data_IF_572378604399
#
_entry.id   IF_572378604399
#
_cell.length_a   1.000
_cell.length_b   1.000
_cell.length_c   1.000
_cell.angle_alpha   90.00
_cell.angle_beta   90.00
_cell.angle_gamma   90.00
#
_symmetry.space_group_name_H-M   'P 1'
#
loop_
_entity.id
_entity.type
_entity.pdbx_description
1 polymer ?
#
# COMPACT_ATOMS: atom_id res chain seq x y z
N UNK A 1 1.25 -12.57 -54.80
CA UNK A 1 1.10 -11.09 -54.85
C UNK A 1 1.85 -10.69 -53.66
N UNK A 2 2.31 -11.92 -52.56
CA UNK A 2 2.94 -11.21 -51.04
C UNK A 2 4.59 -10.83 -51.10
N UNK A 3 5.37 -11.20 -52.77
CA UNK A 3 6.74 -10.84 -53.00
C UNK A 3 7.24 -9.22 -52.78
N UNK A 4 6.26 -8.30 -53.18
CA UNK A 4 6.57 -7.01 -53.21
C UNK A 4 6.17 -6.16 -51.79
N UNK A 5 5.31 -6.18 -51.00
CA UNK A 5 4.86 -5.48 -49.90
C UNK A 5 5.23 -6.02 -48.79
N UNK A 6 5.15 -7.46 -48.57
CA UNK A 6 5.16 -8.51 -47.27
C UNK A 6 3.76 -8.15 -46.67
N UNK A 7 2.52 -7.55 -47.15
CA UNK A 7 1.77 -7.24 -46.52
C UNK A 7 0.41 -8.50 -47.41
N UNK A 8 -0.33 -9.54 -46.58
CA UNK A 8 -1.65 -10.02 -46.91
C UNK A 8 -2.85 -8.96 -47.39
N UNK A 9 -3.31 -9.06 -48.54
CA UNK A 9 -4.39 -8.39 -49.87
C UNK A 9 -5.78 -7.52 -48.31
N UNK A 10 -5.81 -8.28 -47.52
CA UNK A 10 -6.99 -8.19 -46.69
C UNK A 10 -6.24 -7.05 -45.56
N UNK A 11 -4.95 -7.24 -45.45
CA UNK A 11 -4.12 -6.38 -44.62
C UNK A 11 -3.52 -5.00 -45.29
N UNK A 12 -3.43 -4.96 -46.70
CA UNK A 12 -2.88 -3.75 -47.28
C UNK A 12 -4.26 -3.15 -47.32
N UNK A 13 -5.67 -3.67 -47.79
CA UNK A 13 -6.94 -2.71 -48.12
C UNK A 13 -7.09 -1.95 -46.47
N UNK A 14 -6.69 -2.83 -45.38
CA UNK A 14 -6.75 -2.03 -44.06
C UNK A 14 -6.26 -0.81 -43.42
N UNK A 15 -4.92 -1.23 -44.14
CA UNK A 15 -3.91 -0.37 -43.84
C UNK A 15 -4.04 1.25 -44.91
N UNK A 16 -4.41 0.35 -45.93
CA UNK A 16 -4.83 2.14 -47.11
C UNK A 16 -5.77 3.03 -46.56
N UNK A 17 -6.97 2.09 -45.73
CA UNK A 17 -8.34 2.46 -45.83
C UNK A 17 -8.11 3.15 -44.19
N UNK A 18 -7.45 2.80 -43.33
CA UNK A 18 -7.00 3.25 -42.16
C UNK A 18 -5.56 3.45 -41.98
N UNK A 19 -5.28 4.94 -43.02
CA UNK A 19 -3.80 5.34 -42.28
C UNK A 19 -3.72 5.64 -41.28
N UNK A 20 -2.79 4.67 -40.45
CA UNK A 20 -2.17 5.30 -38.97
C UNK A 20 -2.79 6.74 -38.49
N UNK A 21 -3.19 7.02 -37.63
CA UNK A 21 -2.99 8.13 -37.01
C UNK A 21 -1.78 7.93 -36.58
N UNK A 22 -1.32 9.28 -36.75
CA UNK A 22 0.25 9.79 -36.37
C UNK A 22 0.04 9.59 -35.27
N UNK A 23 0.91 8.38 -34.37
CA UNK A 23 0.32 8.98 -32.85
C UNK A 23 0.76 10.44 -32.59
N UNK A 24 -0.12 11.18 -32.42
CA UNK A 24 -0.18 12.67 -31.80
C UNK A 24 0.78 12.43 -30.56
N UNK A 25 2.41 13.29 -30.73
CA UNK A 25 2.95 13.46 -29.37
C UNK A 25 2.00 13.66 -28.41
N UNK A 26 2.39 13.29 -27.33
CA UNK A 26 1.77 13.31 -25.65
C UNK A 26 2.32 15.01 -25.55
N UNK A 27 1.28 15.82 -25.58
CA UNK A 27 1.68 17.18 -24.76
C UNK A 27 2.69 17.11 -23.64
N UNK A 28 3.88 17.44 -23.66
CA UNK A 28 4.69 17.86 -22.50
C UNK A 28 3.89 17.83 -21.00
N UNK A 29 3.99 16.82 -20.09
CA UNK A 29 3.41 17.10 -19.18
C UNK A 29 3.47 18.03 -18.29
N UNK A 30 2.98 18.60 -17.28
CA UNK A 30 3.57 19.79 -16.79
C UNK A 30 4.82 19.72 -16.13
N UNK A 31 5.72 20.65 -15.89
CA UNK A 31 7.23 20.50 -15.43
C UNK A 31 7.10 19.92 -13.82
N UNK A 32 8.02 19.02 -13.82
CA UNK A 32 8.65 18.33 -12.47
C UNK A 32 8.34 19.53 -11.29
N UNK A 33 7.78 19.69 -10.37
CA UNK A 33 7.93 20.96 -9.53
C UNK A 33 8.98 20.27 -8.38
N UNK A 34 8.69 18.95 -8.29
CA UNK A 34 10.05 18.28 -7.31
C UNK A 34 10.99 17.68 -8.25
N UNK A 35 12.15 18.02 -7.30
CA UNK A 35 13.30 17.34 -8.08
C UNK A 35 13.39 15.68 -7.29
N UNK A 36 14.19 14.90 -7.90
CA UNK A 36 14.42 13.37 -7.06
C UNK A 36 15.02 13.21 -5.75
N UNK A 37 15.62 14.42 -5.82
CA UNK A 37 16.17 14.32 -4.04
C UNK A 37 15.41 14.57 -3.25
N UNK A 38 14.26 15.92 -3.39
CA UNK A 38 13.52 15.71 -2.82
C UNK A 38 12.65 14.88 -2.30
N UNK A 39 12.42 13.63 -3.22
CA UNK A 39 11.25 12.38 -3.18
C UNK A 39 12.40 12.09 -2.30
N UNK A 40 13.02 11.70 -2.83
CA UNK A 40 14.08 10.53 -1.92
C UNK A 40 14.32 10.88 -0.17
N UNK A 41 14.74 12.35 0.03
CA UNK A 41 14.51 12.31 1.60
C UNK A 41 12.88 12.57 2.05
N UNK A 42 11.80 12.57 1.47
CA UNK A 42 10.51 12.53 1.70
C UNK A 42 10.57 10.89 2.00
N UNK A 43 11.13 9.85 1.29
CA UNK A 43 11.09 8.73 1.20
C UNK A 43 11.68 8.53 3.16
N UNK A 44 12.72 8.35 2.70
CA UNK A 44 13.49 8.68 3.84
C UNK A 44 12.61 9.38 5.32
N UNK A 45 11.76 10.10 5.08
CA UNK A 45 11.58 10.96 6.43
C UNK A 45 9.93 9.71 6.55
N UNK A 46 9.42 8.88 5.76
CA UNK A 46 8.55 8.59 5.57
C UNK A 46 8.94 7.14 6.66
N UNK A 47 10.15 6.74 6.05
CA UNK A 47 10.49 5.35 6.58
C UNK A 47 10.61 5.97 8.25
N UNK A 48 11.89 6.43 8.61
CA UNK A 48 11.86 7.66 10.09
C UNK A 48 10.08 7.39 10.62
N UNK A 49 9.37 7.57 10.39
CA UNK A 49 8.01 7.73 10.99
C UNK A 49 7.47 6.52 10.73
N UNK A 50 8.18 5.34 10.66
CA UNK A 50 7.56 3.84 11.18
C UNK A 50 6.73 3.46 9.89
N UNK A 51 6.54 4.15 8.84
CA UNK A 51 5.49 3.71 7.77
C UNK A 51 4.55 4.00 7.43
N UNK A 52 3.71 4.57 8.69
CA UNK A 52 2.67 4.39 9.25
C UNK A 52 1.66 5.77 8.44
N UNK A 53 0.58 5.49 8.24
CA UNK A 53 0.05 6.19 6.79
C UNK A 53 0.28 7.74 7.75
N UNK A 54 0.66 8.75 6.58
CA UNK A 54 0.35 10.71 6.97
C UNK A 54 -0.70 10.49 6.53
N UNK A 55 -1.86 10.00 7.31
CA UNK A 55 -3.21 10.23 7.33
C UNK A 55 -3.00 11.94 8.24
N UNK A 56 -2.17 11.77 9.27
CA UNK A 56 -2.21 12.88 10.22
C UNK A 56 -0.91 14.16 10.27
N UNK A 57 0.44 14.36 9.48
CA UNK A 57 1.54 14.55 9.58
C UNK A 57 1.10 16.05 9.27
N UNK A 58 -0.06 16.87 8.37
CA UNK A 58 0.78 18.44 8.16
C UNK A 58 0.72 19.22 8.94
N UNK A 59 0.42 19.47 10.34
CA UNK A 59 0.71 20.27 11.70
C UNK A 59 1.80 19.98 12.07
N UNK A 60 2.19 18.58 11.88
CA UNK A 60 3.42 18.20 12.81
C UNK A 60 4.60 18.32 12.03
N UNK A 61 4.40 17.80 10.59
CA UNK A 61 5.92 18.20 9.74
C UNK A 61 6.74 19.01 10.08
N UNK A 62 6.53 20.05 10.27
CA UNK A 62 7.30 21.41 10.23
C UNK A 62 8.24 21.35 12.04
N UNK A 63 7.57 20.58 12.56
CA UNK A 63 8.03 19.96 14.29
C UNK A 63 9.12 18.91 14.31
N UNK A 64 9.05 17.98 13.89
CA UNK A 64 9.01 16.94 13.40
C UNK A 64 10.22 16.86 12.69
N UNK A 65 10.37 17.87 11.54
CA UNK A 65 11.99 18.07 10.85
C UNK A 65 12.82 18.75 11.53
N UNK A 66 12.07 19.74 12.12
CA UNK A 66 12.86 20.36 13.16
C UNK A 66 13.83 19.37 13.99
N UNK A 67 13.18 18.78 14.60
CA UNK A 67 13.37 18.00 15.68
C UNK A 67 14.54 16.80 14.96
N UNK A 68 14.00 16.52 13.80
CA UNK A 68 15.22 15.44 13.22
C UNK A 68 16.57 16.18 12.69
N UNK A 69 16.41 17.42 12.34
CA UNK A 69 17.61 18.19 12.16
C UNK A 69 18.66 18.69 13.56
N UNK A 70 17.53 18.77 14.54
CA UNK A 70 18.24 18.83 15.95
C UNK A 70 18.85 17.80 16.20
N UNK A 71 19.03 16.40 15.98
CA UNK A 71 19.22 15.22 16.72
C UNK A 71 19.98 14.86 15.09
N UNK A 72 20.53 15.73 14.00
CA UNK A 72 21.43 15.11 13.15
C UNK A 72 21.17 14.33 12.35
N UNK A 73 19.85 14.08 12.43
CA UNK A 73 19.16 12.61 11.40
C UNK A 73 18.76 12.94 9.71
N UNK A 74 18.64 14.03 9.46
CA UNK A 74 18.56 14.45 8.52
C UNK A 74 18.92 16.29 8.26
N UNK A 75 19.94 16.18 6.90
CA UNK A 75 20.42 17.68 6.58
C UNK A 75 19.25 18.33 5.63
N UNK A 76 18.59 19.07 5.26
CA UNK A 76 17.37 19.66 4.22
C UNK A 76 18.08 21.26 3.99
N UNK A 77 18.24 21.57 2.89
CA UNK A 77 18.74 22.65 2.41
C UNK A 77 17.15 23.17 2.34
N UNK A 78 17.53 24.84 2.66
CA UNK A 78 15.98 25.72 2.74
C UNK A 78 15.13 25.48 1.56
N UNK A 79 15.40 24.98 0.60
CA UNK A 79 14.37 25.17 -0.81
C UNK A 79 13.41 23.64 -0.64
N UNK A 80 14.64 22.54 0.05
CA UNK A 80 14.12 20.87 0.21
C UNK A 80 12.70 21.01 1.11
N UNK A 81 13.33 22.10 1.96
CA UNK A 81 12.19 21.88 3.63
C UNK A 81 10.73 22.84 2.94
N UNK A 82 11.42 24.06 1.97
CA UNK A 82 10.29 24.89 1.71
C UNK A 82 9.24 23.83 0.65
N UNK A 83 9.83 22.76 -0.49
CA UNK A 83 9.26 22.15 -0.88
C UNK A 83 8.28 20.97 -0.56
N UNK A 84 8.85 20.50 0.64
CA UNK A 84 8.29 19.35 1.71
C UNK A 84 7.12 19.97 2.26
N UNK A 85 7.07 21.27 2.75
CA UNK A 85 6.17 21.88 3.94
C UNK A 85 4.89 22.62 2.62
N UNK A 86 5.49 22.53 1.39
CA UNK A 86 4.32 22.85 0.31
C UNK A 86 3.46 21.77 -0.37
N UNK A 87 4.14 20.21 -0.09
CA UNK A 87 3.35 19.45 -0.88
C UNK A 87 1.72 19.36 -0.21
N UNK A 88 0.81 19.47 -0.93
CA UNK A 88 -0.66 19.13 -0.14
C UNK A 88 -0.21 17.45 0.35
N UNK A 89 -1.12 16.62 1.20
CA UNK A 89 -1.22 15.64 1.29
C UNK A 89 -1.42 14.64 0.15
N UNK A 90 -2.04 14.80 -0.72
CA UNK A 90 -2.59 14.05 -1.86
C UNK A 90 -1.31 14.05 -2.60
N UNK A 91 -0.07 15.38 -2.76
CA UNK A 91 0.67 14.77 -3.14
C UNK A 91 2.12 13.87 -2.79
N UNK A 92 1.66 14.18 -1.09
CA UNK A 92 2.88 13.53 -0.82
C UNK A 92 2.61 11.71 -0.72
N UNK A 93 1.38 11.36 -0.68
CA UNK A 93 1.09 10.32 -0.77
C UNK A 93 0.77 10.12 -2.43
N UNK A 94 0.72 10.46 -3.93
CA UNK A 94 1.16 10.39 -4.90
C UNK A 94 2.81 10.01 -5.02
N UNK A 95 3.31 10.79 -4.31
CA UNK A 95 4.98 10.70 -4.63
C UNK A 95 5.53 9.29 -3.73
N UNK A 96 4.87 8.74 -2.71
CA UNK A 96 5.09 7.83 -1.99
C UNK A 96 4.39 6.60 -2.30
N UNK A 97 3.71 6.51 -3.39
CA UNK A 97 2.89 5.43 -4.15
C UNK A 97 4.12 4.25 -4.72
N UNK A 98 5.00 4.75 -4.95
CA UNK A 98 6.08 3.69 -6.00
C UNK A 98 7.18 3.67 -5.00
N UNK A 99 7.65 3.89 -4.46
CA UNK A 99 7.64 3.41 -2.68
C UNK A 99 7.24 2.10 -1.93
N UNK A 100 5.81 2.44 -1.99
CA UNK A 100 4.95 1.89 -1.10
C UNK A 100 4.55 -0.07 -2.14
N UNK A 101 5.00 0.46 -3.59
CA UNK A 101 4.27 -0.55 -4.01
C UNK A 101 5.56 -1.82 -4.00
N UNK A 102 6.81 -1.09 -4.42
CA UNK A 102 8.01 -1.55 -4.55
C UNK A 102 8.18 -2.33 -2.86
N UNK A 103 7.82 -1.45 -1.97
CA UNK A 103 7.72 -1.84 -0.13
C UNK A 103 6.31 -3.03 0.32
N UNK A 104 5.74 -3.13 -1.00
CA UNK A 104 4.34 -4.32 -0.69
C UNK A 104 4.52 -5.42 0.03
N UNK A 105 5.14 -5.54 1.58
CA UNK A 105 5.32 -6.42 1.98
C UNK A 105 3.54 -6.69 2.36
N UNK A 106 3.46 -7.93 1.81
CA UNK A 106 1.47 -8.52 2.04
C UNK A 106 1.45 -8.75 3.37
N UNK A 107 0.74 -7.76 4.38
CA UNK A 107 1.05 -8.07 5.97
C UNK A 107 0.22 -9.86 5.89
N UNK A 108 1.32 -10.38 6.61
CA UNK A 108 1.66 -11.87 6.93
C UNK A 108 1.09 -12.35 7.33
N UNK A 109 -0.51 -12.60 6.68
CA UNK A 109 -1.32 -13.52 7.29
C UNK A 109 -1.40 -15.19 7.49
N UNK A 110 -1.36 -15.44 8.74
CA UNK A 110 -1.15 -16.59 8.73
C UNK A 110 -2.53 -17.61 8.43
N UNK A 111 -3.68 -17.05 7.95
CA UNK A 111 -5.05 -17.61 7.87
C UNK A 111 -4.82 -16.91 6.30
N UNK A 112 -5.34 -18.06 5.42
CA UNK A 112 -5.68 -18.22 4.17
C UNK A 112 -7.37 -17.68 4.35
N UNK A 113 -7.38 -16.76 3.59
CA UNK A 113 -8.76 -16.43 3.42
C UNK A 113 -9.71 -17.28 2.79
N UNK A 114 -10.41 -18.06 3.46
CA UNK A 114 -11.16 -19.49 2.92
C UNK A 114 -12.28 -19.33 2.08
N UNK A 115 -12.18 -19.83 0.62
CA UNK A 115 -13.35 -19.77 -0.37
C UNK A 115 -14.48 -20.55 0.51
N UNK A 116 -14.42 -21.18 1.12
CA UNK A 116 -15.44 -22.63 1.22
C UNK A 116 -15.79 -22.85 3.32
N UNK A 117 -17.03 -23.03 3.14
CA UNK A 117 -18.15 -24.12 3.92
C UNK A 117 -18.10 -23.52 5.60
N UNK A 118 -17.06 -22.43 6.23
CA UNK A 118 -16.97 -22.25 7.38
C UNK A 118 -18.72 -21.89 7.58
N UNK A 119 -19.24 -20.88 6.45
CA UNK A 119 -20.82 -20.74 7.22
C UNK A 119 -21.97 -21.39 6.86
N UNK A 120 -21.80 -22.77 6.06
CA UNK A 120 -22.31 -23.77 6.09
C UNK A 120 -22.01 -25.52 6.59
N UNK A 121 -21.12 -25.19 7.68
CA UNK A 121 -21.34 -26.44 8.72
C UNK A 121 -21.69 -26.02 10.01
N UNK A 122 -23.22 -26.32 10.28
CA UNK A 122 -23.58 -26.26 11.59
C UNK A 122 -22.79 -26.92 12.91
N UNK A 123 -22.19 -25.87 13.64
CA UNK A 123 -21.58 -26.50 14.76
C UNK A 123 -22.66 -26.94 15.62
N UNK A 124 -22.34 -28.35 15.81
CA UNK A 124 -23.83 -29.12 16.92
C UNK A 124 -22.54 -29.12 17.81
N UNK A 125 -23.30 -28.66 18.54
CA UNK A 125 -23.08 -28.67 20.21
C UNK A 125 -24.09 -29.08 20.91
N UNK A 126 -23.78 -30.35 21.89
CA UNK A 126 -24.38 -30.73 22.97
C UNK A 126 -25.39 -29.70 23.81
N UNK A 127 -24.98 -28.89 23.93
CA UNK A 127 -25.15 -27.91 24.19
C UNK A 127 -26.43 -26.47 23.80
N UNK A 128 -27.02 -25.76 24.04
CA UNK A 128 -27.23 -24.86 23.09
C UNK A 128 -27.29 -23.52 23.16
N UNK A 129 -26.30 -22.95 21.96
CA UNK A 129 -25.55 -22.18 22.25
C UNK A 129 -26.48 -20.82 23.27
N UNK A 130 -26.21 -20.27 24.36
CA UNK A 130 -26.39 -19.25 24.88
C UNK A 130 -25.55 -18.31 25.42
N UNK A 131 -25.98 -17.37 24.50
CA UNK A 131 -24.99 -15.82 24.59
C UNK A 131 -24.90 -15.41 25.44
N UNK A 132 -26.09 -15.43 26.67
CA UNK A 132 -26.82 -14.50 27.48
C UNK A 132 -26.39 -15.40 29.11
N UNK A 133 -25.44 -16.04 29.15
CA UNK A 133 -25.25 -16.95 30.61
C UNK A 133 -23.70 -16.90 30.07
N UNK A 134 -22.60 -16.79 31.03
CA UNK A 134 -21.15 -17.01 31.76
C UNK A 134 -21.14 -18.11 30.93
N UNK A 135 -19.96 -19.08 30.68
CA UNK A 135 -19.58 -20.17 30.68
C UNK A 135 -19.23 -20.21 28.78
N UNK A 136 -19.45 -19.72 27.84
CA UNK A 136 -19.28 -19.85 26.57
C UNK A 136 -18.02 -18.45 26.38
N UNK A 137 -17.36 -19.38 25.71
CA UNK A 137 -15.67 -18.97 25.42
C UNK A 137 -15.28 -18.57 23.98
N UNK A 138 -14.91 -17.86 23.63
CA UNK A 138 -14.52 -17.35 22.22
C UNK A 138 -13.19 -17.37 22.07
N UNK A 139 -12.32 -17.73 21.43
CA UNK A 139 -10.46 -18.33 21.55
C UNK A 139 -10.18 -17.71 20.28
N UNK A 140 -9.17 -16.93 20.43
CA UNK A 140 -8.61 -16.24 19.16
C UNK A 140 -7.24 -15.99 19.37
N UNK A 141 -6.26 -16.58 18.20
CA UNK A 141 -4.88 -16.54 17.55
C UNK A 141 -4.40 -15.30 17.08
N UNK A 142 -3.73 -14.10 17.81
CA UNK A 142 -3.04 -13.36 16.84
C UNK A 142 -1.33 -13.50 16.46
N UNK A 143 -1.00 -13.75 15.34
CA UNK A 143 0.51 -14.42 15.04
C UNK A 143 1.43 -13.05 14.78
N UNK A 144 2.40 -13.04 15.41
CA UNK A 144 3.52 -12.11 15.29
C UNK A 144 4.66 -12.64 14.66
N UNK A 145 3.95 -12.92 13.43
CA UNK A 145 4.94 -12.70 12.40
C UNK A 145 6.11 -11.28 11.91
N UNK A 146 7.71 -11.45 11.38
CA UNK A 146 8.23 -10.66 11.52
C UNK A 146 7.51 -10.61 9.91
N UNK A 147 8.88 -10.76 9.05
CA UNK A 147 9.10 -10.46 7.72
C UNK A 147 8.45 -12.05 6.89
N UNK A 148 8.37 -13.44 7.62
CA UNK A 148 8.03 -14.48 6.96
C UNK A 148 6.96 -14.95 8.13
N UNK A 149 6.25 -15.97 7.94
CA UNK A 149 4.98 -16.78 8.50
C UNK A 149 5.85 -18.25 8.75
N UNK A 150 7.03 -18.26 8.12
CA UNK A 150 7.67 -19.31 8.12
C UNK A 150 8.87 -19.58 9.12
N UNK A 151 8.27 -20.95 10.23
CA UNK A 151 8.99 -20.58 11.30
C UNK A 151 8.30 -20.63 12.65
N UNK A 152 8.64 -20.59 13.28
CA UNK A 152 8.27 -20.42 14.67
C UNK A 152 7.77 -18.81 14.77
N UNK A 153 6.52 -18.52 15.30
CA UNK A 153 6.08 -17.41 15.87
C UNK A 153 5.61 -17.19 16.98
N UNK A 154 5.22 -15.67 17.94
CA UNK A 154 4.89 -16.20 18.77
C UNK A 154 3.35 -14.95 18.62
N UNK A 155 2.31 -16.20 19.10
CA UNK A 155 0.98 -15.74 19.14
C UNK A 155 0.46 -15.30 20.72
N UNK A 156 -0.39 -14.34 20.42
CA UNK A 156 -1.43 -13.66 21.67
C UNK A 156 -2.24 -14.43 21.41
N UNK A 157 -2.73 -14.95 22.59
CA UNK A 157 -4.27 -15.52 22.68
C UNK A 157 -5.24 -14.52 23.56
N UNK A 158 -6.07 -14.82 22.64
CA UNK A 158 -7.20 -14.12 23.18
C UNK A 158 -8.60 -14.84 23.77
N UNK A 159 -9.03 -14.74 24.54
CA UNK A 159 -9.94 -15.53 25.22
C UNK A 159 -11.24 -14.53 26.05
N UNK A 160 -12.51 -14.47 25.60
CA UNK A 160 -13.56 -13.25 25.56
C UNK A 160 -14.43 -14.72 26.19
N UNK A 161 -15.34 -14.24 27.15
CA UNK A 161 -16.78 -14.65 27.46
C UNK A 161 -17.89 -14.22 26.70
N UNK A 162 -18.31 -14.64 25.76
CA UNK A 162 -19.53 -14.29 24.88
C UNK A 162 -20.61 -13.01 25.56
N UNK A 163 -20.58 -14.02 26.96
CA UNK A 163 -22.04 -12.99 27.80
C UNK A 163 -21.85 -12.14 28.31
N UNK A 164 -20.24 -11.94 28.78
CA UNK A 164 -19.48 -10.85 29.95
C UNK A 164 -18.54 -9.63 28.83
N UNK A 165 -18.35 -10.30 27.80
CA UNK A 165 -17.47 -9.47 26.76
C UNK A 165 -15.83 -9.69 27.24
#
# INVERSE_FOLDING_TARGET
MTATTGYHRKNAIRVLRHPSQSKRSKKAGRKRRYTGETIQILEQLWEMGGRLYLKRPHPLLPEWIRKLEECGEISLSREQKAQILSMSRATIDQRLRPARITEKRRELSTTKPGTLLKRQIPVRIYTPWDEQQPNFLEIDLVAHCGETTTGNCLNTLTATDLATG
#
